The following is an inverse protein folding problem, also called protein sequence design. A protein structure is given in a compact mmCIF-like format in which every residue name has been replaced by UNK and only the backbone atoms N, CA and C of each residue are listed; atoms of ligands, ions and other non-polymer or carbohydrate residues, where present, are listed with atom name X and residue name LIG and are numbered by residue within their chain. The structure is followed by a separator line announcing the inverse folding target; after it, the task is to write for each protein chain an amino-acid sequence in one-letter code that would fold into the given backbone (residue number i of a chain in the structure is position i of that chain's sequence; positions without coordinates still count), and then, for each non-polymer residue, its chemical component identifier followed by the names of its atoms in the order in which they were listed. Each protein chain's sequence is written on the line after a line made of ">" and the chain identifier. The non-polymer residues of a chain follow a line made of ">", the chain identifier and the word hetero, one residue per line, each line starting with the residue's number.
data_IF_859370792441
#
_entry.id   IF_859370792441
#
_cell.length_a   1.000
_cell.length_b   1.000
_cell.length_c   1.000
_cell.angle_alpha   90.00
_cell.angle_beta   90.00
_cell.angle_gamma   90.00
#
_symmetry.space_group_name_H-M   'P 1'
#
loop_
_entity.id
_entity.type
_entity.pdbx_description
1 polymer ?
#
# COMPACT_ATOMS: atom_id res chain seq x y z
N UNK A 1 -1.35 8.65 -27.36
CA UNK A 1 -2.87 7.90 -26.96
C UNK A 1 -2.92 7.41 -25.31
N UNK A 2 -4.05 7.60 -24.97
CA UNK A 2 -3.95 7.32 -23.59
C UNK A 2 -4.71 6.05 -23.34
N UNK A 3 -3.83 4.56 -23.52
CA UNK A 3 -4.24 2.99 -23.32
C UNK A 3 -5.27 3.05 -22.38
N UNK A 4 -6.33 2.86 -22.62
CA UNK A 4 -6.95 3.00 -21.36
C UNK A 4 -7.26 1.60 -20.84
N UNK A 5 -6.38 0.91 -20.04
CA UNK A 5 -6.15 -0.52 -19.20
C UNK A 5 -7.64 -0.95 -18.86
N UNK A 6 -7.86 -2.37 -19.08
CA UNK A 6 -8.78 -3.37 -18.31
C UNK A 6 -8.78 -2.82 -17.04
N UNK A 7 -9.48 -2.65 -16.74
CA UNK A 7 -9.46 -3.56 -14.48
C UNK A 7 -8.71 -5.06 -14.29
N UNK A 8 -8.82 -5.90 -15.12
CA UNK A 8 -7.92 -6.64 -14.86
C UNK A 8 -6.43 -6.34 -15.07
N UNK A 9 -5.94 -5.73 -15.84
CA UNK A 9 -4.82 -5.65 -16.11
C UNK A 9 -3.98 -3.90 -15.33
N UNK A 10 -4.95 -3.61 -14.87
CA UNK A 10 -4.34 -2.48 -13.71
C UNK A 10 -4.03 -3.26 -12.44
N UNK A 11 -4.65 -4.54 -12.10
CA UNK A 11 -4.99 -4.92 -10.68
C UNK A 11 -3.23 -6.34 -11.30
N UNK A 12 -3.12 -6.43 -12.35
CA UNK A 12 -1.66 -7.32 -12.78
C UNK A 12 -0.51 -6.54 -12.95
N UNK A 13 -0.72 -5.14 -13.33
CA UNK A 13 0.83 -4.14 -13.31
C UNK A 13 0.98 -3.65 -12.14
N UNK A 14 -0.09 -3.25 -11.12
CA UNK A 14 -0.17 -3.03 -9.67
C UNK A 14 0.56 -4.29 -9.06
N UNK A 15 0.05 -5.59 -8.97
CA UNK A 15 1.02 -6.84 -8.34
C UNK A 15 2.49 -6.55 -9.27
N UNK A 16 2.64 -6.90 -10.16
CA UNK A 16 3.93 -6.20 -10.63
C UNK A 16 4.92 -5.69 -10.12
N UNK A 17 4.55 -4.27 -10.10
CA UNK A 17 4.97 -3.13 -9.51
C UNK A 17 5.21 -3.37 -7.58
N UNK A 18 4.04 -3.84 -6.91
CA UNK A 18 4.63 -4.01 -5.59
C UNK A 18 5.76 -5.05 -5.50
N UNK A 19 5.66 -6.20 -5.99
CA UNK A 19 6.31 -6.87 -5.86
C UNK A 19 7.81 -6.24 -5.94
N UNK A 20 8.05 -5.70 -7.17
CA UNK A 20 10.01 -5.40 -7.53
C UNK A 20 9.86 -4.04 -6.49
N UNK A 21 8.84 -3.95 -6.24
CA UNK A 21 9.18 -2.79 -4.72
C UNK A 21 9.72 -3.53 -3.46
N UNK A 22 8.82 -4.80 -3.51
CA UNK A 22 9.23 -5.40 -2.31
C UNK A 22 10.73 -5.97 -1.92
N UNK A 23 11.02 -6.12 -3.77
CA UNK A 23 12.07 -6.71 -3.34
C UNK A 23 13.53 -5.68 -3.19
N UNK A 24 13.08 -4.67 -3.84
CA UNK A 24 14.29 -3.69 -3.95
C UNK A 24 14.68 -3.18 -2.48
N UNK A 25 13.15 -2.79 -1.69
CA UNK A 25 13.61 -2.07 -0.83
C UNK A 25 12.77 -3.16 0.66
N UNK A 26 14.03 -3.60 1.56
CA UNK A 26 14.13 -4.48 2.37
C UNK A 26 13.53 -3.96 3.96
N UNK A 27 13.04 -2.71 4.05
CA UNK A 27 12.07 -1.63 4.60
C UNK A 27 11.03 -1.36 4.49
N UNK A 28 9.56 -1.47 5.03
CA UNK A 28 8.52 -1.01 4.50
C UNK A 28 7.97 -0.29 5.79
N UNK A 29 7.27 1.04 5.82
CA UNK A 29 6.58 1.88 6.48
C UNK A 29 4.96 1.94 5.90
N UNK A 30 4.14 1.24 6.76
CA UNK A 30 2.86 1.83 6.43
C UNK A 30 1.91 2.79 7.39
N UNK A 31 1.42 3.97 6.77
CA UNK A 31 1.36 5.19 7.68
C UNK A 31 -0.42 5.26 6.60
N UNK A 32 -1.42 5.84 7.94
CA UNK A 32 -3.02 5.98 7.51
C UNK A 32 -2.57 7.73 7.26
N UNK A 33 -3.83 7.81 5.54
CA UNK A 33 -3.79 9.04 4.59
C UNK A 33 -4.86 9.69 4.84
N UNK A 34 -5.88 10.18 5.78
CA UNK A 34 -7.18 9.45 5.80
C UNK A 34 -7.27 11.53 5.94
N UNK A 35 -6.29 12.04 6.29
CA UNK A 35 -6.52 13.77 6.47
C UNK A 35 -5.31 14.14 5.66
N UNK A 36 -4.62 13.84 4.41
CA UNK A 36 -4.11 14.46 3.31
C UNK A 36 -4.44 14.66 2.54
N UNK A 37 -4.57 15.96 2.55
CA UNK A 37 -4.65 16.44 0.69
C UNK A 37 -3.85 16.21 -0.39
N UNK A 38 -4.51 16.18 -1.61
CA UNK A 38 -3.72 15.87 -2.79
C UNK A 38 -2.48 16.68 -3.10
N UNK A 39 -2.35 17.92 -2.93
CA UNK A 39 -1.00 18.64 -2.63
C UNK A 39 -0.37 18.20 -1.77
N UNK A 40 -0.64 18.27 -0.10
CA UNK A 40 0.28 17.72 0.54
C UNK A 40 1.03 16.66 -0.20
N UNK A 41 0.60 15.30 -0.20
CA UNK A 41 0.89 14.21 -1.01
C UNK A 41 2.06 14.27 -1.98
N UNK A 42 1.52 15.31 -2.65
CA UNK A 42 2.95 15.44 -4.24
C UNK A 42 3.40 16.35 -3.32
N UNK A 43 3.64 17.33 -2.01
CA UNK A 43 4.66 17.46 -1.75
C UNK A 43 5.64 16.85 -0.73
N UNK A 44 5.00 15.64 0.03
CA UNK A 44 5.46 14.44 0.37
C UNK A 44 6.57 13.53 -0.41
N UNK A 45 5.61 13.29 -1.64
CA UNK A 45 6.23 12.65 -2.39
C UNK A 45 7.83 13.18 -3.27
N UNK A 46 7.63 14.93 -3.45
CA UNK A 46 8.92 14.99 -3.94
C UNK A 46 9.92 15.25 -2.43
N UNK A 47 9.57 15.14 -1.26
CA UNK A 47 10.36 15.45 -0.53
C UNK A 47 11.53 13.60 -0.37
N UNK A 48 10.51 13.27 -0.24
CA UNK A 48 11.07 11.56 -0.37
C UNK A 48 11.71 10.97 -1.75
N UNK A 49 11.93 11.27 -3.22
CA UNK A 49 12.31 11.18 -4.14
C UNK A 49 13.54 11.14 -3.93
N UNK A 50 14.28 9.82 -4.57
CA UNK A 50 15.63 9.47 -4.53
C UNK A 50 15.69 8.88 -3.52
N UNK A 51 14.58 8.49 -2.23
CA UNK A 51 15.07 7.81 -0.78
C UNK A 51 14.19 6.53 -0.97
N UNK A 52 13.08 7.04 -0.93
CA UNK A 52 12.03 6.18 -0.86
C UNK A 52 10.70 6.21 -1.69
N UNK A 53 9.90 4.73 -2.24
CA UNK A 53 8.58 4.99 -3.54
C UNK A 53 7.78 5.52 -1.92
N UNK A 54 6.29 6.17 -2.37
CA UNK A 54 5.27 5.96 -1.81
C UNK A 54 4.00 5.21 -3.02
N UNK A 55 3.64 4.25 -2.47
CA UNK A 55 2.68 3.00 -3.03
C UNK A 55 1.48 3.39 -2.17
N UNK A 56 0.50 3.76 -3.14
CA UNK A 56 -1.30 3.71 -2.35
C UNK A 56 -1.88 2.76 -3.22
N UNK A 57 -2.80 2.26 -2.78
CA UNK A 57 -4.04 1.20 -3.12
C UNK A 57 -4.78 0.56 -2.23
N UNK A 58 -5.82 -0.15 -2.83
CA UNK A 58 -6.61 -0.78 -1.99
C UNK A 58 -6.03 -1.91 -0.97
N UNK A 59 -6.85 -1.53 0.29
CA UNK A 59 -6.01 -2.51 1.19
C UNK A 59 -6.46 -3.97 0.74
N UNK A 60 -7.51 -4.05 0.54
CA UNK A 60 -7.63 -5.70 -0.21
C UNK A 60 -6.86 -6.33 -1.44
N UNK A 61 -6.27 -5.35 -2.31
CA UNK A 61 -5.28 -5.30 -3.21
C UNK A 61 -3.91 -5.77 -2.44
N UNK A 62 -3.49 -4.80 -1.66
CA UNK A 62 -2.30 -4.71 -1.15
C UNK A 62 -2.04 -6.20 -0.65
N UNK A 63 -3.15 -6.52 0.69
CA UNK A 63 -3.10 -7.24 1.07
C UNK A 63 -2.84 -9.10 0.69
N UNK A 64 -3.24 -8.94 -0.45
CA UNK A 64 -3.54 -9.96 -1.70
C UNK A 64 -1.91 -10.26 -2.41
N UNK A 65 -1.42 -9.03 -2.86
CA UNK A 65 -0.53 -8.85 -3.44
C UNK A 65 0.89 -9.79 -2.59
N UNK A 66 0.88 -9.29 -0.95
CA UNK A 66 1.61 -9.57 0.28
C UNK A 66 1.75 -10.96 0.42
N UNK A 67 0.22 -11.50 0.29
CA UNK A 67 0.42 -12.81 0.52
C UNK A 67 1.15 -13.84 -0.48
N UNK A 68 0.60 -13.65 -1.75
CA UNK A 68 1.23 -14.17 -2.92
C UNK A 68 2.37 -13.78 -2.89
N UNK A 69 3.30 -13.17 -2.80
CA UNK A 69 4.61 -12.85 -2.79
C UNK A 69 5.34 -13.55 -1.53
N UNK A 70 4.48 -13.69 -0.67
CA UNK A 70 5.58 -14.24 0.79
C UNK A 70 5.41 -16.06 0.25
N UNK A 71 4.45 -16.71 -0.39
CA UNK A 71 4.20 -17.63 -0.98
C UNK A 71 5.00 -17.76 -2.24
N UNK A 72 5.55 -17.26 -2.58
CA UNK A 72 6.52 -17.41 -4.01
C UNK A 72 7.98 -17.25 -3.44
N UNK A 73 8.26 -15.86 -2.56
CA UNK A 73 9.66 -15.89 -2.12
C UNK A 73 10.02 -16.62 -1.03
N UNK A 74 8.85 -17.01 -0.13
CA UNK A 74 9.07 -17.99 0.79
C UNK A 74 9.44 -17.08 2.02
N UNK A 75 9.88 -15.48 2.13
CA UNK A 75 10.30 -14.48 2.88
C UNK A 75 8.66 -14.20 3.99
N UNK A 76 9.18 -14.53 5.14
CA UNK A 76 7.57 -13.93 6.18
C UNK A 76 8.05 -13.28 6.47
N UNK A 77 9.03 -12.16 6.64
CA UNK A 77 8.90 -11.63 7.22
C UNK A 77 7.15 -9.93 7.09
N UNK A 78 6.93 -9.97 5.67
CA UNK A 78 6.36 -8.83 5.30
C UNK A 78 4.86 -9.37 5.97
N UNK A 79 4.58 -10.76 6.37
CA UNK A 79 3.28 -11.17 7.11
C UNK A 79 2.94 -10.52 8.20
N UNK A 80 3.80 -9.66 9.07
CA UNK A 80 3.11 -8.86 9.97
C UNK A 80 2.55 -7.36 9.62
N UNK A 81 2.41 -7.35 7.78
CA UNK A 81 2.15 -6.09 7.42
C UNK A 81 0.82 -6.16 7.23
N UNK A 82 0.39 -7.49 6.86
CA UNK A 82 -1.02 -7.92 6.92
C UNK A 82 -1.95 -7.41 8.25
N UNK A 83 -2.25 -7.43 8.99
CA UNK A 83 -3.00 -7.14 10.18
C UNK A 83 -3.21 -5.59 10.45
N UNK A 84 -1.81 -4.51 9.87
CA UNK A 84 -1.80 -3.26 9.74
C UNK A 84 -2.69 -2.95 8.38
N UNK A 85 -3.03 -3.32 7.52
CA UNK A 85 -3.50 -3.08 6.35
C UNK A 85 -5.52 -2.90 6.52
N UNK A 86 -5.71 -3.00 7.53
CA UNK A 86 -7.43 -3.04 8.11
C UNK A 86 -8.26 -2.24 7.69
N UNK A 87 -9.29 -2.20 6.74
CA UNK A 87 -10.23 -0.89 6.71
C UNK A 87 -10.45 -1.05 8.46
N UNK A 88 -10.14 -0.30 8.96
CA UNK A 88 -11.27 0.37 10.34
C UNK A 88 -12.91 0.58 9.61
N UNK A 89 -13.62 -0.06 9.23
CA UNK A 89 -14.59 1.01 9.29
C UNK A 89 -14.84 1.53 10.76
N UNK A 90 -15.21 3.02 10.70
CA UNK A 90 -15.55 3.67 11.79
C UNK A 90 -17.24 3.37 12.24
N UNK A 91 -16.97 2.20 12.91
CA UNK A 91 -18.19 2.03 13.47
C UNK A 91 -17.36 1.55 14.90
N UNK A 92 -17.98 2.30 15.94
CA UNK A 92 -17.07 2.16 17.03
C UNK A 92 -15.46 2.74 17.22
N UNK A 93 -15.73 4.14 17.40
CA UNK A 93 -15.48 4.97 18.49
C UNK A 93 -16.30 5.13 19.64
N UNK A 94 -15.61 4.41 20.70
CA UNK A 94 -16.63 4.88 22.04
C UNK A 94 -15.66 6.75 22.39
N UNK A 95 -16.70 7.02 21.87
CA UNK A 95 -16.24 8.46 22.86
C UNK A 95 -16.70 8.29 24.13
N UNK A 96 -15.62 8.48 25.18
CA UNK A 96 -16.02 8.42 26.25
C UNK A 96 -16.42 10.05 26.86
N UNK A 97 -17.82 9.66 27.40
CA UNK A 97 -18.60 10.83 27.71
C UNK A 97 -17.34 11.66 28.82
N UNK A 98 -17.02 13.05 28.00
CA UNK A 98 -16.64 14.35 28.39
C UNK A 98 -17.48 15.35 27.90
#
# INVERSE_FOLDING_TARGET
>A
MVVKLSKAEKKVRYDKKLCSLLDEYGKVLITAADNVGSNQLQSIRRGLRGDSVILMGKNTLIRRCIRFHTEKTGNKDFLNLLPLLVIRTLRHFPFPHL
#
